data_IF_156046449445
#
_entry.id   IF_156046449445
#
_cell.length_a   1.000
_cell.length_b   1.000
_cell.length_c   1.000
_cell.angle_alpha   90.00
_cell.angle_beta   90.00
_cell.angle_gamma   90.00
#
_symmetry.space_group_name_H-M   'P 1'
#
loop_
_entity.id
_entity.type
_entity.pdbx_description
1 polymer ?
#
# COMPACT_ATOMS: atom_id res chain seq x y z
N UNK A 1 35.96 44.29 -27.57
CA UNK A 1 35.50 43.16 -28.81
C UNK A 1 33.94 43.11 -29.16
N UNK A 2 33.61 43.81 -29.40
CA UNK A 2 31.87 44.06 -29.79
C UNK A 2 31.35 42.47 -30.83
N UNK A 3 30.97 41.00 -29.73
CA UNK A 3 30.57 40.07 -30.76
C UNK A 3 28.66 40.79 -30.88
N UNK A 4 29.29 41.27 -32.63
CA UNK A 4 27.68 41.33 -32.83
C UNK A 4 26.93 39.95 -32.86
N UNK A 5 25.91 40.22 -32.41
CA UNK A 5 24.57 39.11 -32.51
C UNK A 5 23.80 39.29 -33.90
N UNK A 6 24.14 38.39 -34.63
CA UNK A 6 23.01 37.80 -35.71
C UNK A 6 22.45 37.41 -35.45
N UNK A 7 21.46 38.06 -36.11
CA UNK A 7 19.84 37.84 -35.96
C UNK A 7 19.12 36.99 -37.28
N UNK A 8 19.25 35.39 -36.91
CA UNK A 8 18.83 34.62 -38.10
C UNK A 8 17.39 35.12 -38.26
N UNK A 9 17.05 35.76 -39.53
CA UNK A 9 15.51 35.85 -39.96
C UNK A 9 15.50 34.71 -41.21
N UNK A 10 14.06 33.77 -40.94
CA UNK A 10 13.32 33.40 -41.84
C UNK A 10 12.18 33.97 -42.54
N UNK A 11 12.53 34.59 -43.67
CA UNK A 11 11.13 35.17 -44.53
C UNK A 11 10.29 35.92 -43.53
N UNK A 12 11.23 37.22 -42.94
CA UNK A 12 10.73 38.46 -42.27
C UNK A 12 10.24 38.17 -40.83
N UNK A 13 10.22 36.85 -40.34
CA UNK A 13 9.78 36.30 -38.94
C UNK A 13 11.47 36.43 -37.98
N UNK A 14 10.96 37.10 -36.56
CA UNK A 14 12.18 36.99 -35.98
C UNK A 14 12.55 35.77 -34.63
N UNK A 15 14.00 35.28 -34.98
CA UNK A 15 14.20 33.88 -34.43
C UNK A 15 13.99 34.19 -32.97
N UNK A 16 12.94 33.02 -32.28
CA UNK A 16 13.08 33.56 -31.01
C UNK A 16 13.52 31.76 -30.67
N UNK A 17 14.41 32.02 -29.82
CA UNK A 17 14.63 30.84 -28.75
C UNK A 17 14.29 30.37 -27.51
N UNK A 18 13.53 31.15 -26.90
CA UNK A 18 12.64 31.18 -25.73
C UNK A 18 11.71 32.21 -25.48
N UNK A 19 10.49 31.96 -24.78
CA UNK A 19 9.24 32.40 -24.70
C UNK A 19 9.82 33.72 -23.36
N UNK A 20 9.50 35.00 -23.35
CA UNK A 20 9.91 36.22 -22.38
C UNK A 20 9.03 35.78 -21.26
N UNK A 21 8.41 35.70 -20.00
CA UNK A 21 7.59 35.72 -19.62
C UNK A 21 6.86 36.90 -18.63
N UNK A 22 8.48 37.90 -18.73
CA UNK A 22 8.61 39.09 -17.75
C UNK A 22 7.68 40.36 -18.99
N UNK A 23 7.81 40.04 -19.95
CA UNK A 23 6.91 41.11 -20.54
C UNK A 23 6.07 40.55 -20.90
N UNK A 24 5.40 39.82 -21.20
CA UNK A 24 3.70 39.10 -21.24
C UNK A 24 3.16 39.13 -20.21
N UNK A 25 3.51 38.66 -19.05
CA UNK A 25 3.02 38.71 -17.47
C UNK A 25 3.52 40.02 -16.47
N UNK A 26 2.98 41.12 -16.44
CA UNK A 26 3.96 42.11 -15.88
C UNK A 26 3.11 41.81 -14.13
N UNK A 27 2.10 41.40 -13.70
CA UNK A 27 1.34 41.23 -12.80
C UNK A 27 1.52 39.89 -11.84
N UNK A 28 3.13 40.03 -11.30
CA UNK A 28 3.70 38.76 -10.63
C UNK A 28 3.13 38.42 -9.10
N UNK A 29 2.22 37.21 -8.99
CA UNK A 29 1.22 37.36 -7.49
C UNK A 29 2.34 36.00 -7.11
N UNK A 30 2.53 36.54 -5.46
CA UNK A 30 3.01 35.74 -4.84
C UNK A 30 2.09 34.75 -4.34
N UNK A 31 2.79 33.33 -5.20
CA UNK A 31 2.14 32.13 -5.00
C UNK A 31 2.68 31.55 -3.47
N UNK A 32 1.84 29.73 -3.13
CA UNK A 32 2.65 29.27 -1.63
C UNK A 32 3.72 28.97 -1.20
N UNK A 33 4.80 28.09 -2.56
CA UNK A 33 5.63 27.99 -2.48
C UNK A 33 6.74 28.74 -3.69
N UNK A 34 6.34 28.88 -4.53
CA UNK A 34 6.62 29.46 -5.64
C UNK A 34 5.97 30.88 -5.75
N UNK A 35 6.90 31.81 -6.13
CA UNK A 35 6.42 33.06 -6.67
C UNK A 35 6.32 33.83 -7.76
N UNK A 36 7.14 32.62 -8.65
CA UNK A 36 7.31 32.79 -9.92
C UNK A 36 6.41 33.04 -11.11
N UNK A 37 6.29 33.70 -12.00
CA UNK A 37 5.64 33.73 -13.11
C UNK A 37 4.93 32.17 -13.68
N UNK A 38 3.93 32.38 -14.01
CA UNK A 38 3.31 31.41 -14.50
C UNK A 38 3.92 30.89 -16.04
N UNK A 39 4.36 29.22 -16.24
CA UNK A 39 4.75 28.89 -16.94
C UNK A 39 4.31 27.68 -17.56
N UNK A 40 3.47 27.46 -17.00
CA UNK A 40 2.77 25.95 -17.99
C UNK A 40 2.98 25.70 -19.57
N UNK A 41 2.39 26.91 -20.39
CA UNK A 41 3.09 27.00 -21.58
C UNK A 41 4.61 27.11 -22.29
N UNK A 42 5.75 27.00 -21.48
CA UNK A 42 7.40 27.01 -21.51
C UNK A 42 7.13 26.01 -22.63
N UNK A 43 7.10 24.96 -22.43
CA UNK A 43 7.39 23.27 -22.90
C UNK A 43 6.68 23.72 -24.26
N UNK A 44 5.44 24.35 -24.48
CA UNK A 44 4.84 24.01 -25.93
C UNK A 44 5.93 24.50 -27.00
N UNK A 45 6.92 25.33 -26.50
CA UNK A 45 8.11 25.51 -27.44
C UNK A 45 8.75 24.56 -27.40
N UNK A 46 9.14 23.90 -28.69
CA UNK A 46 10.13 22.68 -30.06
C UNK A 46 11.33 23.38 -28.96
N UNK A 47 12.20 23.98 -29.34
CA UNK A 47 13.26 24.15 -28.76
C UNK A 47 13.88 24.45 -26.93
N UNK A 48 12.69 24.96 -26.70
CA UNK A 48 12.76 24.58 -25.11
C UNK A 48 12.62 23.05 -24.55
N UNK A 49 11.61 22.27 -25.01
CA UNK A 49 11.46 20.81 -25.25
C UNK A 49 12.74 19.71 -25.13
N UNK A 50 13.50 20.69 -26.12
CA UNK A 50 14.78 19.88 -26.90
C UNK A 50 15.66 20.12 -25.79
N UNK A 51 16.00 21.21 -25.09
CA UNK A 51 16.99 21.78 -23.86
C UNK A 51 16.75 20.99 -22.82
N UNK A 52 15.37 20.85 -22.23
CA UNK A 52 15.16 20.07 -21.08
C UNK A 52 15.19 18.06 -22.04
N UNK A 53 15.07 18.09 -22.82
CA UNK A 53 15.61 16.04 -22.89
C UNK A 53 17.10 16.37 -23.12
N UNK A 54 17.54 17.40 -23.04
CA UNK A 54 19.37 17.47 -23.23
C UNK A 54 19.68 17.12 -21.89
N UNK A 55 19.05 18.10 -20.84
CA UNK A 55 19.66 18.32 -19.66
C UNK A 55 19.02 16.74 -18.73
N UNK A 56 17.97 16.11 -18.95
CA UNK A 56 17.45 15.23 -18.64
C UNK A 56 18.72 13.81 -19.47
N UNK A 57 19.09 13.53 -20.31
CA UNK A 57 19.97 12.99 -20.99
C UNK A 57 21.23 12.88 -20.04
N UNK A 58 21.61 14.13 -19.69
CA UNK A 58 22.65 14.41 -19.02
C UNK A 58 22.94 13.82 -17.40
N UNK A 59 22.08 14.44 -16.97
CA UNK A 59 21.32 14.28 -15.81
C UNK A 59 21.16 12.58 -15.52
N UNK A 60 21.18 11.78 -16.27
CA UNK A 60 20.52 10.17 -15.94
C UNK A 60 21.80 9.87 -16.67
N UNK A 61 22.46 9.87 -17.23
CA UNK A 61 24.20 9.67 -17.87
C UNK A 61 25.05 9.90 -16.44
N UNK A 62 24.89 11.14 -15.32
CA UNK A 62 25.64 10.97 -14.49
C UNK A 62 25.22 10.06 -13.16
N UNK A 63 23.87 9.97 -13.21
CA UNK A 63 23.37 9.10 -12.01
C UNK A 63 23.80 7.60 -12.56
N UNK A 64 23.65 7.14 -13.61
CA UNK A 64 24.20 6.03 -14.17
C UNK A 64 25.84 5.71 -13.98
N UNK A 65 26.41 6.93 -13.96
CA UNK A 65 27.96 7.14 -13.27
C UNK A 65 27.96 6.58 -12.00
N UNK A 66 27.00 7.61 -11.33
CA UNK A 66 27.03 7.68 -9.93
C UNK A 66 26.63 6.42 -9.42
N UNK A 67 26.07 5.69 -9.65
CA UNK A 67 25.40 4.16 -9.21
C UNK A 67 26.48 3.00 -9.76
N UNK A 68 27.42 2.90 -10.60
CA UNK A 68 28.44 2.49 -11.01
C UNK A 68 29.30 2.34 -10.11
N UNK A 69 29.99 4.20 -9.80
CA UNK A 69 30.82 4.27 -8.94
C UNK A 69 30.69 3.51 -7.42
N UNK A 70 29.19 3.66 -7.20
CA UNK A 70 28.89 3.34 -5.82
C UNK A 70 28.94 1.86 -5.54
N UNK A 71 28.23 1.43 -6.33
CA UNK A 71 28.46 -0.18 -6.72
C UNK A 71 29.68 -0.87 -6.86
N UNK A 72 30.94 -0.10 -7.93
CA UNK A 72 31.72 -0.71 -7.93
C UNK A 72 32.99 -0.31 -6.43
N UNK A 73 32.61 0.34 -5.42
CA UNK A 73 32.96 0.77 -4.12
C UNK A 73 32.51 -0.12 -2.77
N UNK A 74 30.99 -0.15 -2.95
CA UNK A 74 30.14 -1.06 -2.17
C UNK A 74 30.15 -1.96 -2.72
N UNK A 75 31.40 -3.02 -2.44
CA UNK A 75 31.02 -4.79 -2.67
C UNK A 75 29.39 -5.39 -2.56
N UNK A 76 28.92 -6.11 -3.98
CA UNK A 76 27.84 -6.05 -4.17
C UNK A 76 26.89 -6.34 -2.69
N UNK A 77 25.70 -6.03 -2.07
CA UNK A 77 25.14 -6.40 -1.11
C UNK A 77 23.59 -6.47 -2.09
N UNK A 78 23.54 -7.36 -2.98
CA UNK A 78 22.11 -7.43 -3.42
C UNK A 78 20.89 -8.39 -2.50
N UNK A 79 20.45 -7.00 -2.36
CA UNK A 79 19.37 -7.54 -1.65
C UNK A 79 18.08 -7.51 -2.09
N UNK A 80 18.08 -9.01 -2.42
CA UNK A 80 17.15 -9.74 -2.80
C UNK A 80 15.36 -9.45 -1.92
N UNK A 81 15.18 -8.42 -2.49
CA UNK A 81 13.52 -8.26 -2.20
C UNK A 81 12.58 -9.71 -2.16
N UNK A 82 12.32 -10.62 -1.48
CA UNK A 82 11.68 -12.05 -1.89
C UNK A 82 9.93 -11.08 -2.26
N UNK A 83 10.27 -11.05 -4.07
CA UNK A 83 8.65 -11.02 -4.54
C UNK A 83 7.94 -12.26 -4.19
N UNK A 84 7.26 -12.20 -3.19
CA UNK A 84 5.78 -12.85 -3.23
C UNK A 84 5.30 -12.82 -4.57
N UNK A 85 5.90 -13.26 -5.00
CA UNK A 85 4.77 -13.97 -6.74
C UNK A 85 3.71 -14.67 -5.85
N UNK A 86 2.08 -14.83 -5.74
CA UNK A 86 0.87 -15.79 -5.58
C UNK A 86 1.35 -16.47 -6.81
N UNK A 87 1.56 -17.91 -6.96
CA UNK A 87 1.36 -18.87 -7.70
C UNK A 87 0.23 -18.70 -8.04
N UNK A 88 -0.76 -17.91 -8.31
CA UNK A 88 -1.74 -18.39 -9.09
C UNK A 88 -1.95 -19.50 -10.16
N UNK A 89 -2.65 -20.86 -9.40
CA UNK A 89 -3.02 -21.56 -10.70
C UNK A 89 -3.71 -20.65 -12.44
N UNK A 90 -2.98 -20.76 -13.13
CA UNK A 90 -3.16 -20.82 -14.18
C UNK A 90 -4.60 -21.16 -15.00
N UNK A 91 -5.52 -20.74 -15.12
CA UNK A 91 -6.82 -21.35 -15.09
C UNK A 91 -6.64 -20.67 -16.17
N UNK A 92 -7.23 -21.57 -17.56
CA UNK A 92 -7.60 -21.58 -18.54
C UNK A 92 -9.06 -20.27 -18.97
N UNK A 93 -8.99 -19.45 -19.99
CA UNK A 93 -10.19 -18.38 -20.22
C UNK A 93 -11.66 -19.61 -20.57
N UNK A 94 -10.98 -20.35 -21.00
CA UNK A 94 -12.72 -21.77 -21.74
C UNK A 94 -12.92 -22.05 -20.40
N UNK A 95 -12.42 -22.75 -19.45
CA UNK A 95 -12.51 -23.21 -18.06
C UNK A 95 -13.21 -21.53 -17.21
N UNK A 96 -13.06 -20.92 -17.27
CA UNK A 96 -13.48 -19.60 -16.33
C UNK A 96 -15.09 -18.92 -16.80
N UNK A 97 -14.86 -19.30 -18.13
CA UNK A 97 -16.51 -18.71 -19.08
C UNK A 97 -17.82 -19.69 -19.41
N UNK A 98 -17.11 -21.28 -19.05
CA UNK A 98 -18.12 -22.20 -18.66
C UNK A 98 -17.83 -22.49 -17.13
N UNK A 99 -18.85 -22.82 -16.50
CA UNK A 99 -19.07 -22.81 -15.24
C UNK A 99 -18.94 -24.48 -14.95
N UNK A 100 -18.56 -24.51 -13.55
CA UNK A 100 -18.53 -26.32 -13.23
C UNK A 100 -20.05 -26.44 -13.04
N UNK A 101 -20.44 -27.75 -13.44
CA UNK A 101 -21.35 -27.96 -12.04
C UNK A 101 -21.74 -28.51 -10.94
N UNK A 102 -22.35 -27.98 -9.92
CA UNK A 102 -21.91 -28.75 -8.68
C UNK A 102 -23.44 -29.31 -8.51
N UNK A 103 -23.06 -30.57 -7.83
CA UNK A 103 -24.52 -31.75 -7.77
C UNK A 103 -24.37 -31.68 -6.20
N UNK A 104 -24.08 -30.70 -5.23
CA UNK A 104 -24.17 -30.15 -3.82
C UNK A 104 -24.64 -29.29 -3.66
N UNK A 105 -25.21 -28.27 -4.56
CA UNK A 105 -25.76 -27.08 -4.19
C UNK A 105 -26.99 -27.17 -4.78
N UNK A 106 -28.24 -26.57 -3.27
CA UNK A 106 -29.62 -26.82 -4.16
C UNK A 106 -30.23 -25.39 -3.92
N UNK A 107 -29.81 -24.50 -4.17
CA UNK A 107 -30.18 -23.04 -3.87
C UNK A 107 -30.15 -22.29 -2.75
N UNK A 108 -30.08 -23.19 -1.39
CA UNK A 108 -30.00 -22.91 -0.15
C UNK A 108 -28.45 -22.24 0.26
N UNK A 109 -28.00 -20.75 -0.80
CA UNK A 109 -27.28 -20.30 0.24
C UNK A 109 -27.53 -19.01 1.16
N UNK A 110 -26.78 -19.14 2.08
CA UNK A 110 -26.81 -17.69 3.05
C UNK A 110 -26.18 -16.58 2.52
N UNK A 111 -25.49 -16.30 1.22
CA UNK A 111 -25.04 -14.97 0.76
C UNK A 111 -26.62 -14.54 0.05
N UNK A 112 -26.92 -13.31 0.12
CA UNK A 112 -28.17 -12.90 -0.36
C UNK A 112 -27.67 -13.20 -2.09
N UNK A 113 -26.39 -12.67 -2.70
CA UNK A 113 -26.38 -12.80 -3.75
C UNK A 113 -25.35 -13.60 -4.14
N UNK A 114 -25.30 -14.10 -5.48
CA UNK A 114 -24.41 -15.38 -5.66
C UNK A 114 -23.00 -14.83 -6.47
N UNK A 115 -22.30 -14.90 -5.59
CA UNK A 115 -20.58 -14.34 -5.42
C UNK A 115 -19.44 -15.51 -5.02
N UNK A 116 -18.73 -15.03 -5.81
CA UNK A 116 -17.09 -16.70 -5.58
C UNK A 116 -16.37 -15.61 -4.81
N UNK A 117 -16.42 -14.12 -4.26
CA UNK A 117 -15.51 -13.35 -3.79
C UNK A 117 -15.73 -13.63 -2.61
N UNK A 118 -13.98 -14.10 -2.32
CA UNK A 118 -13.57 -15.00 -1.26
C UNK A 118 -14.10 -13.80 -0.04
N UNK A 119 -13.64 -12.65 0.17
CA UNK A 119 -14.01 -11.97 1.54
C UNK A 119 -15.54 -11.52 2.37
N UNK A 120 -16.67 -11.88 0.70
CA UNK A 120 -17.96 -11.98 1.08
C UNK A 120 -18.28 -13.00 1.70
N UNK A 121 -17.88 -14.07 1.27
CA UNK A 121 -18.27 -15.47 1.33
C UNK A 121 -17.50 -16.12 3.07
N UNK A 122 -16.53 -15.78 3.10
CA UNK A 122 -15.52 -15.47 4.65
C UNK A 122 -15.48 -14.36 5.58
N UNK A 123 -15.93 -14.19 6.60
CA UNK A 123 -15.46 -13.27 7.70
C UNK A 123 -14.29 -13.11 7.69
N UNK A 124 -12.94 -14.21 7.55
CA UNK A 124 -11.43 -14.14 7.80
C UNK A 124 -10.80 -14.23 6.19
N UNK A 125 -9.87 -12.73 6.48
CA UNK A 125 -9.09 -12.09 5.10
C UNK A 125 -7.86 -12.35 5.39
N UNK A 126 -7.38 -12.38 4.21
CA UNK A 126 -5.76 -12.61 3.81
C UNK A 126 -5.33 -11.09 3.21
N UNK A 127 -4.73 -10.41 4.25
CA UNK A 127 -4.21 -9.22 3.55
C UNK A 127 -3.30 -9.05 2.52
N UNK A 128 -2.33 -10.35 2.74
CA UNK A 128 -1.08 -10.16 1.95
C UNK A 128 0.07 -8.88 2.48
N UNK A 129 0.50 -8.21 1.70
CA UNK A 129 1.67 -7.14 1.40
C UNK A 129 0.55 -5.63 1.78
N UNK A 130 -0.68 -5.43 1.93
CA UNK A 130 -1.05 -4.22 1.84
C UNK A 130 -1.53 -4.51 3.25
N UNK A 131 -1.35 -3.45 4.34
CA UNK A 131 -1.63 -3.34 5.71
C UNK A 131 -2.31 -2.06 6.02
N UNK A 132 -3.48 -2.14 6.83
CA UNK A 132 -4.03 -0.77 7.43
C UNK A 132 -3.37 -0.72 8.87
N UNK A 133 -3.08 0.85 8.84
CA UNK A 133 -2.71 0.99 10.40
C UNK A 133 -3.30 0.61 11.63
N UNK A 134 -4.60 0.14 11.82
CA UNK A 134 -5.11 -0.82 12.91
C UNK A 134 -4.62 -2.21 13.09
N UNK A 135 -4.57 -2.98 12.14
CA UNK A 135 -3.74 -4.24 11.90
C UNK A 135 -2.29 -4.10 12.30
N UNK A 136 -1.53 -3.05 12.16
CA UNK A 136 -0.26 -2.98 12.79
C UNK A 136 -0.27 -2.70 14.03
N UNK A 137 -1.07 -1.78 14.53
CA UNK A 137 -0.96 -1.40 15.90
C UNK A 137 -1.74 -2.38 16.85
N UNK A 138 -2.20 -2.86 16.45
CA UNK A 138 -2.93 -3.95 17.32
C UNK A 138 -2.69 -5.61 16.88
N UNK A 139 -2.26 -6.09 17.25
CA UNK A 139 -1.19 -7.42 17.68
C UNK A 139 -1.59 -8.12 18.90
N UNK A 140 -1.84 -9.65 18.48
CA UNK A 140 -2.72 -10.66 19.64
C UNK A 140 -0.93 -10.39 20.87
N UNK A 141 -1.22 -9.89 22.07
CA UNK A 141 -0.13 -9.77 22.76
C UNK A 141 0.29 -11.52 23.03
N UNK A 142 2.02 -11.28 23.39
CA UNK A 142 2.57 -12.64 23.45
C UNK A 142 2.21 -13.57 24.40
N UNK A 143 1.92 -13.25 25.79
CA UNK A 143 1.58 -13.80 26.48
C UNK A 143 0.27 -13.25 27.54
N UNK A 144 -0.19 -14.08 27.89
CA UNK A 144 -1.79 -14.01 28.74
C UNK A 144 -1.49 -14.54 30.03
N UNK A 145 -1.33 -14.04 31.33
CA UNK A 145 -1.55 -14.19 32.77
C UNK A 145 -2.35 -13.89 33.18
N UNK A 146 -2.83 -15.04 34.45
CA UNK A 146 -4.37 -14.58 35.17
C UNK A 146 -3.89 -13.74 35.93
N UNK A 147 -4.97 -12.93 36.18
CA UNK A 147 -4.68 -11.61 37.22
C UNK A 147 -4.59 -12.52 38.77
N UNK A 148 -3.76 -11.66 39.44
CA UNK A 148 -3.51 -11.94 40.93
C UNK A 148 -4.66 -12.35 41.92
N UNK A 149 -5.42 -10.82 41.44
CA UNK A 149 -6.58 -11.09 42.56
C UNK A 149 -8.21 -11.07 41.90
N UNK A 150 -8.65 -11.78 41.34
CA UNK A 150 -10.08 -12.15 40.70
C UNK A 150 -10.56 -12.28 41.86
N UNK A 151 -12.28 -11.42 42.04
CA UNK A 151 -13.12 -12.36 42.38
C UNK A 151 -13.55 -13.63 42.03
N UNK A 152 -13.57 -14.81 42.93
CA UNK A 152 -14.25 -16.28 43.03
C UNK A 152 -15.74 -15.97 43.52
N UNK A 153 -16.50 -16.53 42.73
CA UNK A 153 -18.00 -16.88 43.35
C UNK A 153 -18.11 -17.85 43.65
N UNK A 154 -17.48 -17.74 45.18
CA UNK A 154 -17.36 -18.74 46.36
C UNK A 154 -19.14 -19.16 46.60
N UNK A 155 -19.95 -18.20 46.64
CA UNK A 155 -21.67 -18.96 47.10
C UNK A 155 -21.92 -19.62 46.51
N UNK A 156 -21.59 -19.04 44.72
CA UNK A 156 -22.58 -19.77 43.38
C UNK A 156 -21.62 -20.96 43.48
N UNK A 157 -20.76 -21.47 43.90
CA UNK A 157 -19.70 -22.73 43.49
C UNK A 157 -20.11 -23.83 44.97
N UNK A 158 -20.52 -22.83 46.03
CA UNK A 158 -20.23 -24.00 47.42
C UNK A 158 -22.18 -24.44 47.72
N UNK A 159 -22.69 -22.90 47.53
CA UNK A 159 -24.24 -23.04 48.23
C UNK A 159 -25.11 -24.13 47.59
N UNK A 160 -24.74 -24.10 46.31
CA UNK A 160 -25.50 -24.80 45.73
C UNK A 160 -25.16 -26.27 44.88
N UNK A 161 -26.17 -26.79 44.87
CA UNK A 161 -25.40 -28.52 44.16
C UNK A 161 -26.55 -28.96 42.74
N UNK A 162 -25.84 -29.41 42.07
CA UNK A 162 -26.64 -29.77 40.62
C UNK A 162 -27.76 -29.42 40.57
N UNK A 163 -27.76 -31.50 41.51
CA UNK A 163 -29.25 -32.11 41.05
C UNK A 163 -29.55 -33.52 42.00
N UNK A 164 -28.33 -33.49 43.34
CA UNK A 164 -28.57 -34.37 44.20
C UNK A 164 -29.35 -33.74 45.34
N UNK A 165 -30.41 -34.77 45.49
CA UNK A 165 -30.90 -34.32 47.24
C UNK A 165 -30.85 -34.79 48.24
N UNK A 166 -29.50 -36.38 48.10
CA UNK A 166 -29.33 -37.37 49.69
C UNK A 166 -27.90 -37.07 48.58
N UNK A 167 -26.83 -37.44 49.67
CA UNK A 167 -25.42 -37.77 49.61
C UNK A 167 -25.22 -38.69 50.46
N UNK A 168 -24.45 -39.69 50.09
CA UNK A 168 -23.50 -41.03 50.66
C UNK A 168 -22.75 -40.48 52.28
N UNK A 169 -22.87 -41.24 53.23
CA UNK A 169 -23.15 -41.09 54.79
C UNK A 169 -21.20 -40.98 54.49
N UNK A 170 -20.94 -41.18 54.07
CA UNK A 170 -19.37 -41.52 53.61
C UNK A 170 -18.57 -40.22 52.48
N UNK A 171 -19.14 -39.14 52.12
CA UNK A 171 -18.96 -38.08 50.93
C UNK A 171 -17.80 -37.52 51.48
N UNK A 172 -17.56 -37.08 52.59
CA UNK A 172 -16.33 -36.38 53.62
C UNK A 172 -15.99 -37.34 54.11
N UNK A 173 -14.22 -37.06 54.69
CA UNK A 173 -13.20 -37.52 55.91
C UNK A 173 -13.84 -36.36 56.95
N UNK A 174 -14.69 -36.82 57.76
CA UNK A 174 -15.61 -36.06 58.48
C UNK A 174 -14.19 -36.03 60.28
N UNK A 175 -13.35 -35.18 61.00
CA UNK A 175 -12.38 -35.29 61.42
C UNK A 175 -13.07 -35.03 62.68
N UNK A 176 -14.26 -35.31 63.07
CA UNK A 176 -14.51 -34.93 63.85
C UNK A 176 -16.26 -36.28 64.11
N UNK A 177 -15.90 -36.93 63.47
CA UNK A 177 -17.45 -38.09 63.10
C UNK A 177 -17.00 -39.48 63.62
#
# INVERSE_FOLDING_TARGET
MLLARATAKLQGDKYVDRWRYKEQQPDKKKGFLTSDFSKRDEFSNTTRTEQWREQLQMEGKFAKKAVQMFSSSAGMLESSVPMYSRQEEETFLYDSVFDKEDPGFRGASKTHRDTKNRTMLSHDRTLGGTMTTHNLTYTPPEQFVKPEHAKKPLIRETFYRRTNILFPSNCSADPDA
#
